data_IF_638116271973
#
_entry.id   IF_638116271973
#
_cell.length_a   1.000
_cell.length_b   1.000
_cell.length_c   1.000
_cell.angle_alpha   90.00
_cell.angle_beta   90.00
_cell.angle_gamma   90.00
#
_symmetry.space_group_name_H-M   'P 1'
#
loop_
_entity.id
_entity.type
_entity.pdbx_description
1 polymer ?
#
# COMPACT_ATOMS: atom_id res chain seq x y z
N UNK A 1 -1.51 -6.12 15.89
CA UNK A 1 -1.31 -6.39 14.61
C UNK A 1 -1.86 -7.96 14.44
N UNK A 2 -1.07 -8.94 14.81
CA UNK A 2 -1.16 -10.22 14.16
C UNK A 2 -2.63 -10.79 14.97
N UNK A 3 -2.70 -10.53 15.85
CA UNK A 3 -4.10 -11.10 16.47
C UNK A 3 -5.00 -10.65 15.93
N UNK A 4 -5.53 -9.37 16.06
CA UNK A 4 -6.25 -8.79 14.82
C UNK A 4 -6.21 -9.04 13.15
N UNK A 5 -5.88 -9.02 12.82
CA UNK A 5 -5.74 -9.61 11.65
C UNK A 5 -6.15 -11.09 11.30
N UNK A 6 -5.87 -12.11 12.45
CA UNK A 6 -6.28 -13.28 12.32
C UNK A 6 -7.48 -13.49 12.87
N UNK A 7 -8.25 -12.65 13.91
CA UNK A 7 -9.92 -12.40 14.08
C UNK A 7 -10.44 -11.55 13.40
N UNK A 8 -10.33 -10.94 12.23
CA UNK A 8 -10.37 -10.40 11.26
C UNK A 8 -10.89 -10.77 10.08
N UNK A 9 -10.17 -11.90 10.13
CA UNK A 9 -10.04 -13.11 8.40
C UNK A 9 -10.94 -14.13 9.04
N UNK A 10 -10.86 -14.79 10.24
CA UNK A 10 -12.35 -15.89 11.22
C UNK A 10 -13.36 -15.27 10.77
N UNK A 11 -13.72 -13.91 11.66
CA UNK A 11 -14.50 -13.80 11.52
C UNK A 11 -15.80 -13.53 10.42
N UNK A 12 -14.78 -12.64 9.28
CA UNK A 12 -15.02 -12.68 7.68
C UNK A 12 -15.41 -13.86 7.16
N UNK A 13 -14.48 -15.25 7.52
CA UNK A 13 -14.78 -16.58 6.75
C UNK A 13 -16.24 -16.89 7.13
N UNK A 14 -15.95 -16.80 8.54
CA UNK A 14 -17.70 -17.16 8.99
C UNK A 14 -18.50 -16.60 8.13
N UNK A 15 -19.09 -15.26 8.93
CA UNK A 15 -19.62 -14.75 7.75
C UNK A 15 -19.64 -14.77 6.13
N UNK A 16 -19.18 -14.64 5.56
CA UNK A 16 -19.17 -15.30 4.23
C UNK A 16 -19.84 -16.12 3.76
N UNK A 17 -19.28 -17.71 5.28
CA UNK A 17 -19.90 -18.83 5.04
C UNK A 17 -21.62 -19.19 4.68
N UNK A 18 -22.05 -18.01 6.60
CA UNK A 18 -22.98 -17.67 6.69
C UNK A 18 -24.00 -16.80 5.41
N UNK A 19 -23.19 -16.20 4.78
CA UNK A 19 -23.52 -15.27 3.99
C UNK A 19 -24.30 -16.02 2.49
N UNK A 20 -23.56 -17.58 1.97
CA UNK A 20 -23.52 -18.33 1.26
C UNK A 20 -24.51 -19.40 1.21
N UNK A 21 -24.51 -19.62 2.36
CA UNK A 21 -25.54 -20.62 2.72
C UNK A 21 -26.97 -20.34 3.09
N UNK A 22 -27.25 -19.14 4.00
CA UNK A 22 -28.23 -19.45 4.70
C UNK A 22 -29.14 -17.68 4.10
N UNK A 23 -28.39 -16.44 3.32
CA UNK A 23 -28.53 -15.72 3.46
C UNK A 23 -28.76 -14.59 1.76
N UNK A 24 -28.48 -16.01 0.96
CA UNK A 24 -28.59 -15.29 -0.86
C UNK A 24 -30.26 -15.48 -0.95
N UNK A 25 -30.76 -14.78 -1.48
CA UNK A 25 -32.02 -14.40 -1.93
C UNK A 25 -31.81 -14.69 -3.20
N UNK A 26 -32.79 -15.93 -3.65
CA UNK A 26 -32.70 -16.36 -4.97
C UNK A 26 -34.09 -15.80 -5.71
N UNK A 27 -34.61 -14.96 -5.46
CA UNK A 27 -35.56 -14.17 -6.31
C UNK A 27 -34.99 -12.95 -6.46
N UNK A 28 -33.99 -11.80 -5.92
CA UNK A 28 -33.18 -11.64 -6.66
C UNK A 28 -32.15 -11.62 -6.60
N UNK A 29 -31.80 -12.94 -7.36
CA UNK A 29 -30.41 -13.51 -7.82
C UNK A 29 -29.44 -12.76 -8.53
N UNK A 30 -30.15 -12.16 -9.11
CA UNK A 30 -28.99 -10.65 -10.16
C UNK A 30 -28.41 -10.18 -9.42
N UNK A 31 -28.96 -9.47 -7.97
CA UNK A 31 -28.41 -8.39 -7.59
C UNK A 31 -27.46 -9.23 -6.11
N UNK A 32 -28.17 -10.04 -5.58
CA UNK A 32 -27.22 -10.92 -4.54
C UNK A 32 -26.22 -11.09 -5.11
N UNK A 33 -26.15 -12.33 -6.12
CA UNK A 33 -25.10 -13.04 -6.78
C UNK A 33 -23.67 -12.25 -6.38
N UNK A 34 -23.74 -10.72 -7.44
CA UNK A 34 -22.95 -10.14 -7.50
C UNK A 34 -22.37 -9.08 -6.67
N UNK A 35 -22.85 -9.06 -5.53
CA UNK A 35 -22.51 -8.55 -4.11
C UNK A 35 -22.16 -9.74 -3.21
N UNK A 36 -22.43 -11.02 -3.07
CA UNK A 36 -21.57 -11.96 -2.26
C UNK A 36 -20.31 -12.23 -2.89
N UNK A 37 -20.32 -12.01 -4.50
CA UNK A 37 -18.85 -12.11 -5.28
C UNK A 37 -17.96 -11.02 -4.73
N UNK A 38 -18.79 -9.49 -4.33
CA UNK A 38 -18.09 -8.66 -3.92
C UNK A 38 -17.59 -8.65 -2.37
N UNK A 39 -18.45 -9.26 -1.70
CA UNK A 39 -18.45 -9.38 -0.59
C UNK A 39 -16.72 -10.87 -0.09
N UNK A 40 -17.09 -11.81 -0.98
CA UNK A 40 -15.58 -12.57 -1.08
C UNK A 40 -14.74 -12.20 -1.17
N UNK A 41 -14.65 -11.08 -2.97
CA UNK A 41 -13.71 -10.55 -2.96
C UNK A 41 -12.68 -9.59 -1.83
N UNK A 42 -13.73 -8.88 -1.09
CA UNK A 42 -13.07 -8.12 0.10
C UNK A 42 -12.56 -8.99 1.02
N UNK A 43 -13.19 -10.17 1.31
CA UNK A 43 -12.24 -10.99 1.87
C UNK A 43 -11.45 -11.63 1.95
N UNK A 44 -11.03 -12.30 0.54
CA UNK A 44 -9.76 -12.42 -0.03
C UNK A 44 -8.52 -11.43 0.20
N UNK A 45 -8.52 -10.00 -0.38
CA UNK A 45 -8.00 -8.63 -0.12
C UNK A 45 -7.79 -8.61 1.06
N UNK A 46 -8.56 -9.31 2.42
CA UNK A 46 -8.30 -8.71 3.57
C UNK A 46 -7.19 -9.92 3.85
N UNK A 47 -7.47 -11.00 3.61
CA UNK A 47 -6.67 -12.20 3.66
C UNK A 47 -4.81 -11.90 3.19
N UNK A 48 -5.13 -11.52 1.97
CA UNK A 48 -3.95 -11.16 1.41
C UNK A 48 -2.91 -10.05 2.06
N UNK A 49 -3.71 -9.59 2.76
CA UNK A 49 -3.24 -7.94 3.55
C UNK A 49 -2.79 -8.45 4.42
N UNK A 50 -3.39 -9.33 5.40
CA UNK A 50 -3.12 -9.87 6.55
C UNK A 50 -2.30 -11.03 6.30
N UNK A 51 -2.09 -11.79 5.37
CA UNK A 51 -0.37 -12.16 5.18
C UNK A 51 0.70 -11.54 4.60
N UNK A 52 0.27 -10.08 3.71
CA UNK A 52 1.55 -9.78 3.60
C UNK A 52 2.46 -8.77 4.99
N UNK A 53 1.07 -8.54 5.82
CA UNK A 53 1.83 -7.97 6.70
C UNK A 53 1.99 -8.74 8.20
N UNK A 54 2.06 -10.23 8.13
CA UNK A 54 2.25 -10.52 8.79
C UNK A 54 3.59 -10.94 9.40
N UNK A 55 4.99 -10.52 8.30
CA UNK A 55 5.94 -9.92 8.96
C UNK A 55 6.15 -8.82 8.58
N UNK A 56 5.44 -7.71 8.55
CA UNK A 56 6.41 -6.55 8.36
C UNK A 56 7.12 -6.55 9.41
N UNK A 57 8.63 -5.96 8.62
CA UNK A 57 9.80 -5.81 9.34
C UNK A 57 9.77 -4.26 9.77
N UNK A 58 10.19 -3.90 10.76
CA UNK A 58 11.05 -2.99 11.32
C UNK A 58 12.14 -2.46 10.63
N UNK A 59 12.35 -2.16 9.54
CA UNK A 59 14.11 -1.47 9.12
C UNK A 59 14.69 -0.67 10.13
N UNK A 60 15.50 -1.37 11.13
CA UNK A 60 16.53 -0.32 11.56
C UNK A 60 17.07 0.88 10.97
N UNK A 61 17.46 1.70 11.45
CA UNK A 61 18.08 2.52 11.07
C UNK A 61 19.73 2.21 10.43
N UNK A 62 19.77 2.77 9.48
CA UNK A 62 20.73 2.18 9.13
C UNK A 62 22.51 2.60 9.76
N UNK A 63 23.00 1.47 10.22
CA UNK A 63 24.35 1.28 11.22
C UNK A 63 25.43 2.09 10.89
N UNK A 64 25.72 2.16 9.62
CA UNK A 64 26.80 1.97 8.80
C UNK A 64 26.82 3.86 8.12
N UNK A 65 28.04 4.41 7.96
CA UNK A 65 27.83 5.65 7.07
C UNK A 65 27.45 5.07 5.57
N UNK A 66 26.67 6.07 5.22
CA UNK A 66 26.43 5.70 3.32
C UNK A 66 27.90 5.45 2.73
N UNK A 67 28.41 4.52 1.81
CA UNK A 67 29.35 4.17 1.29
C UNK A 67 28.78 4.44 -0.36
N UNK A 68 29.42 5.14 -1.21
CA UNK A 68 29.72 5.16 -3.03
C UNK A 68 29.21 7.04 -3.10
N UNK A 69 28.78 6.96 -4.84
CA UNK A 69 28.31 8.03 -4.99
C UNK A 69 26.68 7.98 -5.25
N UNK A 70 26.44 9.40 -4.64
CA UNK A 70 24.67 9.44 -4.46
C UNK A 70 24.49 10.27 -5.64
N UNK A 71 23.45 9.90 -6.40
CA UNK A 71 22.96 10.96 -7.07
C UNK A 71 21.41 11.25 -7.20
N UNK A 72 20.97 11.95 -7.42
CA UNK A 72 19.48 12.45 -6.29
C UNK A 72 19.13 13.34 -7.78
N UNK A 73 18.02 11.90 -8.14
CA UNK A 73 16.98 12.19 -9.74
C UNK A 73 15.75 12.99 -9.04
N UNK A 74 15.49 14.14 -10.12
CA UNK A 74 14.11 15.04 -9.38
C UNK A 74 13.45 14.99 -10.99
N UNK A 75 12.77 14.16 -11.02
CA UNK A 75 11.95 14.51 -12.58
C UNK A 75 10.35 15.19 -12.29
N UNK A 76 10.37 15.95 -13.55
CA UNK A 76 9.51 17.00 -13.88
C UNK A 76 9.00 16.83 -15.33
N UNK A 77 7.83 17.63 -14.92
CA UNK A 77 6.81 17.64 -16.18
C UNK A 77 6.42 18.93 -16.79
N UNK A 78 5.16 19.59 -16.07
CA UNK A 78 4.17 19.99 -16.15
C UNK A 78 4.42 21.17 -14.60
N UNK A 79 4.90 20.76 -13.81
CA UNK A 79 4.82 21.41 -12.27
C UNK A 79 5.03 22.81 -12.28
N UNK A 80 5.37 23.34 -11.55
CA UNK A 80 4.73 25.05 -11.11
C UNK A 80 6.65 24.74 -10.79
N UNK A 81 7.40 26.08 -11.47
CA UNK A 81 8.88 26.09 -11.21
C UNK A 81 9.31 26.23 -9.67
N UNK A 82 8.47 27.15 -8.97
CA UNK A 82 8.38 27.20 -7.23
C UNK A 82 8.41 26.05 -6.49
N UNK A 83 7.53 25.09 -7.29
CA UNK A 83 7.30 23.50 -6.50
C UNK A 83 8.81 23.01 -6.44
N UNK A 84 9.40 22.67 -8.11
CA UNK A 84 10.35 22.25 -8.85
C UNK A 84 11.76 22.61 -7.88
N UNK A 85 11.94 24.19 -7.74
CA UNK A 85 12.65 24.95 -6.67
C UNK A 85 12.87 24.76 -5.33
N UNK A 86 11.81 24.23 -4.77
CA UNK A 86 11.86 24.45 -3.32
C UNK A 86 12.14 22.91 -3.18
N UNK A 87 11.55 21.60 -3.99
CA UNK A 87 12.54 20.37 -4.07
C UNK A 87 14.11 19.92 -4.23
N UNK A 88 14.20 20.93 -5.33
CA UNK A 88 16.10 20.95 -5.61
C UNK A 88 16.66 21.56 -4.45
N UNK A 89 16.29 22.85 -3.93
CA UNK A 89 16.85 23.05 -2.64
C UNK A 89 16.82 22.29 -1.86
N UNK A 90 15.52 21.74 -1.29
CA UNK A 90 15.75 20.15 -0.25
C UNK A 90 16.45 19.42 -0.51
N UNK A 91 17.15 19.19 -1.92
CA UNK A 91 17.75 17.87 -2.29
C UNK A 91 18.88 18.64 -1.80
N UNK A 92 19.95 20.00 -2.29
CA UNK A 92 21.17 20.59 -1.75
C UNK A 92 21.51 20.54 -0.14
N UNK A 93 19.94 20.50 0.23
CA UNK A 93 20.33 20.46 2.08
C UNK A 93 20.58 19.15 2.53
N UNK A 94 20.97 17.89 1.23
CA UNK A 94 21.17 16.59 2.11
C UNK A 94 22.61 16.96 2.70
N UNK A 95 22.46 16.25 3.75
CA UNK A 95 24.37 16.47 4.76
C UNK A 95 25.10 15.17 3.64
N UNK A 96 24.67 14.14 2.93
CA UNK A 96 25.56 13.63 2.47
C UNK A 96 26.03 13.96 0.97
N UNK A 97 27.42 13.72 0.41
CA UNK A 97 27.50 14.60 -1.08
C UNK A 97 27.10 13.83 -1.84
N UNK A 98 26.48 14.57 -2.85
CA UNK A 98 25.58 13.97 -4.09
C UNK A 98 25.68 15.06 -5.27
N UNK A 99 25.33 14.13 -6.13
CA UNK A 99 25.19 15.37 -7.08
C UNK A 99 23.68 15.48 -7.80
N UNK A 100 22.61 16.76 -7.86
CA UNK A 100 21.25 16.43 -7.94
C UNK A 100 21.12 17.15 -9.41
N UNK A 101 20.19 16.06 -10.27
CA UNK A 101 20.08 16.56 -11.47
C UNK A 101 18.40 16.79 -11.61
N UNK A 102 18.07 17.53 -12.10
CA UNK A 102 16.43 17.82 -12.57
C UNK A 102 16.02 17.48 -13.91
N UNK A 103 15.52 16.33 -14.33
CA UNK A 103 15.18 15.76 -15.39
C UNK A 103 13.68 16.71 -15.99
N UNK A 104 14.22 17.10 -16.78
CA UNK A 104 12.19 18.14 -17.41
C UNK A 104 12.22 17.37 -18.82
N UNK A 105 10.86 16.83 -18.79
CA UNK A 105 10.07 16.10 -19.97
C UNK A 105 8.92 16.97 -20.42
#
# INVERSE_FOLDING_TARGET
MRALAVVSVLLGVNYVVWRWLASVNWEAWWIAVPLVVAETYSLVDTFLFAVTMWRARDRPAPRSAPEGTVDVLITTYNEPVEMVTATARAAARISYPHRTWVLDD
#
